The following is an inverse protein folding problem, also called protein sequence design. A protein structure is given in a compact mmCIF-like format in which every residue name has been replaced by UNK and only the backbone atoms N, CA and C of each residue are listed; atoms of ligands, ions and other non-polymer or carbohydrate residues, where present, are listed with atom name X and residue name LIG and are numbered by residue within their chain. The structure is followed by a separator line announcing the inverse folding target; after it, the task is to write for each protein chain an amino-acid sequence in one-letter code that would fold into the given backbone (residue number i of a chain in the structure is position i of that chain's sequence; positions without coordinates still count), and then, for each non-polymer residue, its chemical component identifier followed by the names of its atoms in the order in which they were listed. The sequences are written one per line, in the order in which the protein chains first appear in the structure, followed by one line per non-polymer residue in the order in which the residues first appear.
data_IF_366347589059
#
_entry.id   IF_366347589059
#
_cell.length_a   1.000
_cell.length_b   1.000
_cell.length_c   1.000
_cell.angle_alpha   90.00
_cell.angle_beta   90.00
_cell.angle_gamma   90.00
#
_symmetry.space_group_name_H-M   'P 1'
#
loop_
_entity.id
_entity.type
_entity.pdbx_description
1 polymer ?
#
# COMPACT_ATOMS: atom_id res chain seq x y z
N UNK A 1 -12.30 -9.79 7.94
CA UNK A 1 -10.76 -11.06 8.03
C UNK A 1 -9.76 -10.24 8.81
N UNK A 2 -9.22 -9.58 8.08
CA UNK A 2 -8.11 -8.34 8.33
C UNK A 2 -8.11 -8.06 9.86
N UNK A 3 -8.32 -7.76 10.61
CA UNK A 3 -8.59 -7.72 12.14
C UNK A 3 -8.85 -9.04 12.94
N UNK A 4 -9.42 -10.25 12.40
CA UNK A 4 -9.45 -11.72 13.43
C UNK A 4 -7.75 -12.11 12.78
N UNK A 5 -7.30 -11.61 11.63
CA UNK A 5 -5.50 -12.09 11.48
C UNK A 5 -4.90 -10.89 12.54
N UNK A 6 -5.24 -9.79 12.19
CA UNK A 6 -4.12 -8.67 13.32
C UNK A 6 -3.96 -9.42 14.48
N UNK A 7 -5.44 -9.81 15.43
CA UNK A 7 -5.70 -10.39 16.56
C UNK A 7 -5.09 -11.40 16.44
N UNK A 8 -4.78 -12.33 15.91
CA UNK A 8 -3.99 -13.79 16.01
C UNK A 8 -2.62 -13.11 15.35
N UNK A 9 -2.08 -12.59 15.04
CA UNK A 9 -0.76 -12.25 15.27
C UNK A 9 -0.33 -11.72 16.38
N UNK A 10 -1.14 -10.69 16.81
CA UNK A 10 -0.78 -9.68 17.89
C UNK A 10 -0.77 -11.00 19.90
N UNK A 11 -1.52 -11.48 19.32
CA UNK A 11 -1.94 -13.20 20.69
C UNK A 11 -0.30 -13.59 20.55
N UNK A 12 -0.01 -13.83 19.09
CA UNK A 12 1.11 -14.92 19.21
C UNK A 12 2.68 -14.20 19.46
N UNK A 13 2.57 -13.12 19.49
CA UNK A 13 3.82 -12.80 19.70
C UNK A 13 3.64 -12.57 21.44
N UNK A 14 3.12 -12.34 22.17
CA UNK A 14 3.16 -12.98 23.57
C UNK A 14 3.52 -14.00 24.08
N UNK A 15 4.26 -14.66 23.84
CA UNK A 15 4.55 -15.68 24.13
C UNK A 15 5.55 -16.33 23.71
N UNK A 16 6.93 -16.80 24.55
CA UNK A 16 7.87 -16.96 24.17
C UNK A 16 9.33 -16.77 23.55
N UNK A 17 10.54 -16.61 25.00
CA UNK A 17 11.78 -16.15 24.57
C UNK A 17 12.46 -17.13 23.42
N UNK A 18 11.80 -18.09 22.46
CA UNK A 18 12.19 -18.12 21.24
C UNK A 18 11.70 -17.37 20.04
N UNK A 19 10.80 -16.24 20.53
CA UNK A 19 10.18 -15.49 19.66
C UNK A 19 11.17 -14.23 18.93
N UNK A 20 12.12 -13.91 19.11
CA UNK A 20 12.95 -12.85 18.43
C UNK A 20 13.90 -13.53 17.21
N UNK A 21 14.33 -14.54 16.87
CA UNK A 21 14.66 -14.65 15.62
C UNK A 21 13.42 -15.58 14.77
N UNK A 22 12.14 -15.45 14.96
CA UNK A 22 10.83 -16.14 14.63
C UNK A 22 10.50 -14.62 14.04
N UNK A 23 10.16 -13.65 14.74
CA UNK A 23 9.67 -12.28 14.64
C UNK A 23 10.61 -11.56 13.68
N UNK A 24 11.68 -11.38 13.84
CA UNK A 24 12.55 -11.02 13.02
C UNK A 24 12.31 -11.65 11.68
N UNK A 25 12.11 -12.55 11.30
CA UNK A 25 11.75 -13.69 10.19
C UNK A 25 10.33 -13.25 9.25
N UNK A 26 9.80 -13.01 10.31
CA UNK A 26 8.09 -12.53 9.91
C UNK A 26 8.38 -10.99 9.33
N UNK A 27 9.43 -10.92 10.21
CA UNK A 27 9.06 -8.54 10.00
C UNK A 27 9.73 -8.36 8.44
N UNK A 28 10.92 -9.46 8.34
CA UNK A 28 11.39 -9.36 7.06
C UNK A 28 10.41 -9.70 5.99
N UNK A 29 9.99 -10.68 6.15
CA UNK A 29 8.86 -11.40 5.29
C UNK A 29 7.64 -10.03 5.00
N UNK A 30 6.88 -9.43 5.72
CA UNK A 30 6.59 -8.58 5.80
C UNK A 30 6.25 -7.25 5.38
N UNK A 31 8.08 -6.66 5.13
CA UNK A 31 8.74 -5.99 4.34
C UNK A 31 8.67 -6.12 3.01
N UNK A 32 9.16 -7.51 2.97
CA UNK A 32 9.49 -8.05 1.48
C UNK A 32 8.05 -8.20 0.08
N UNK A 33 6.85 -8.65 1.39
CA UNK A 33 5.57 -8.40 0.88
C UNK A 33 5.21 -6.80 0.95
N UNK A 34 5.06 -5.95 1.12
CA UNK A 34 5.16 -4.53 1.25
C UNK A 34 6.06 -3.59 0.31
N UNK A 35 6.92 -4.16 -0.55
CA UNK A 35 7.76 -3.94 -1.44
C UNK A 35 7.06 -4.48 -2.68
N UNK A 36 7.10 -5.59 -2.56
CA UNK A 36 6.35 -6.46 -3.85
C UNK A 36 4.82 -5.56 -4.33
N UNK A 37 4.12 -5.75 -3.39
CA UNK A 37 3.25 -4.75 -3.20
C UNK A 37 3.24 -3.52 -3.77
N UNK A 38 4.43 -2.84 -3.55
CA UNK A 38 4.51 -1.75 -4.12
C UNK A 38 4.64 -1.64 -5.81
N UNK A 39 5.79 -2.71 -5.76
CA UNK A 39 6.06 -2.70 -7.29
C UNK A 39 5.03 -3.18 -7.66
N UNK A 40 4.12 -3.99 -7.68
CA UNK A 40 2.73 -4.19 -8.57
C UNK A 40 1.81 -3.47 -8.97
N UNK A 41 1.74 -2.37 -7.82
CA UNK A 41 1.32 -0.78 -7.62
C UNK A 41 1.46 0.21 -8.95
N UNK A 42 3.14 0.20 -8.92
CA UNK A 42 4.37 0.97 -9.62
C UNK A 42 3.59 0.45 -11.36
N UNK A 43 3.42 -1.14 -11.34
CA UNK A 43 3.36 -1.41 -13.37
C UNK A 43 1.78 -0.87 -13.37
N UNK A 44 0.36 -1.46 -12.51
CA UNK A 44 -0.74 -1.45 -12.65
C UNK A 44 -1.18 -0.23 -12.87
N UNK A 45 -0.23 1.65 -13.22
CA UNK A 45 -0.68 2.68 -13.39
C UNK A 45 -0.41 2.67 -14.68
N UNK A 46 0.86 2.34 -15.23
CA UNK A 46 1.14 2.50 -16.26
C UNK A 46 0.55 1.62 -17.93
N UNK A 47 0.20 0.46 -17.24
CA UNK A 47 -0.96 -0.31 -17.84
C UNK A 47 -2.39 0.18 -18.15
N UNK A 48 -2.77 0.55 -16.74
CA UNK A 48 -4.37 1.66 -17.17
C UNK A 48 -3.98 2.84 -18.01
N UNK A 49 -4.06 2.57 -19.45
CA UNK A 49 -4.14 3.39 -20.69
C UNK A 49 -5.56 4.10 -19.99
N UNK A 50 -5.28 5.54 -20.49
CA UNK A 50 -6.37 6.49 -21.08
C UNK A 50 -7.04 6.94 -19.73
N UNK A 51 -7.07 7.79 -18.70
CA UNK A 51 -7.34 8.30 -17.80
C UNK A 51 -8.81 9.36 -18.57
N UNK A 52 -8.52 9.82 -19.88
CA UNK A 52 -9.81 9.96 -20.76
C UNK A 52 -10.98 9.06 -21.38
N UNK A 53 -10.63 8.06 -21.21
CA UNK A 53 -11.66 6.88 -21.76
C UNK A 53 -12.55 6.14 -20.44
N UNK A 54 -11.78 6.73 -19.54
CA UNK A 54 -12.84 6.22 -17.83
C UNK A 54 -13.67 7.83 -17.73
N UNK A 55 -13.42 9.03 -17.92
CA UNK A 55 -14.08 10.05 -17.99
C UNK A 55 -15.24 10.19 -19.06
N UNK A 56 -15.25 9.79 -20.02
CA UNK A 56 -16.51 9.78 -20.63
C UNK A 56 -17.15 8.57 -20.45
N UNK A 57 -18.20 8.58 -19.59
CA UNK A 57 -19.61 7.57 -19.38
C UNK A 57 -19.95 7.21 -20.67
N UNK A 58 -20.06 7.80 -21.47
CA UNK A 58 -21.03 7.56 -22.69
C UNK A 58 -21.04 6.83 -23.64
N UNK A 59 -19.70 6.75 -24.42
CA UNK A 59 -19.90 5.80 -26.02
C UNK A 59 -18.55 5.03 -25.65
N UNK A 60 -17.91 4.69 -25.31
CA UNK A 60 -17.17 3.55 -25.53
C UNK A 60 -17.61 1.80 -25.33
N UNK A 61 -17.13 1.31 -26.49
CA UNK A 61 -17.07 -0.14 -26.72
C UNK A 61 -16.56 -0.52 -25.58
N UNK A 62 -17.50 -1.26 -24.84
CA UNK A 62 -17.56 -2.03 -23.74
C UNK A 62 -16.69 -3.12 -23.05
N UNK A 63 -16.06 -3.33 -24.09
CA UNK A 63 -14.51 -4.35 -23.74
C UNK A 63 -13.49 -3.51 -23.37
N UNK A 64 -13.49 -2.23 -24.11
CA UNK A 64 -11.65 -1.32 -22.91
C UNK A 64 -11.98 -0.96 -21.67
N UNK A 65 -13.55 -0.85 -21.47
CA UNK A 65 -14.14 -0.05 -20.27
C UNK A 65 -13.92 -0.97 -19.10
N UNK A 66 -14.66 -2.31 -19.27
CA UNK A 66 -13.98 -2.99 -18.40
C UNK A 66 -12.42 -3.84 -17.99
N UNK A 67 -11.84 -3.36 -18.93
CA UNK A 67 -10.17 -3.96 -18.86
C UNK A 67 -9.51 -2.72 -17.88
N UNK A 68 -10.38 -1.55 -18.31
CA UNK A 68 -9.58 -0.32 -17.47
C UNK A 68 -10.10 -0.22 -16.02
N UNK A 69 -11.60 -1.13 -15.92
CA UNK A 69 -11.94 -1.01 -14.31
C UNK A 69 -11.74 -2.26 -13.52
N UNK A 70 -11.02 -3.50 -14.45
CA UNK A 70 -9.93 -4.49 -13.95
C UNK A 70 -9.23 -3.93 -13.16
N UNK A 71 -8.42 -3.17 -13.94
CA UNK A 71 -7.07 -2.84 -13.80
C UNK A 71 -6.85 -1.87 -12.57
N UNK A 72 -8.01 -0.74 -12.47
CA UNK A 72 -7.84 0.24 -11.35
C UNK A 72 -8.63 -0.83 -10.13
N UNK A 73 -9.32 -1.78 -10.13
CA UNK A 73 -9.45 -2.74 -9.35
C UNK A 73 -8.26 -3.48 -8.69
N UNK A 74 -7.28 -3.68 -9.18
CA UNK A 74 -6.23 -4.67 -9.18
C UNK A 74 -5.31 -3.60 -8.30
N UNK A 75 -5.51 -1.59 -8.80
CA UNK A 75 -4.64 -0.68 -8.12
C UNK A 75 -5.60 -0.49 -6.62
N UNK A 76 -6.65 -0.87 -6.01
CA UNK A 76 -7.46 -0.45 -5.27
C UNK A 76 -6.92 -1.76 -4.35
N UNK A 77 -6.89 -3.02 -4.81
CA UNK A 77 -6.38 -3.76 -4.28
C UNK A 77 -5.25 -3.67 -3.41
N UNK A 78 -4.49 -3.55 -4.17
CA UNK A 78 -2.74 -3.43 -3.74
C UNK A 78 -2.94 -2.36 -2.80
N UNK A 79 -3.15 -1.32 -3.04
CA UNK A 79 -3.24 -0.07 -1.89
C UNK A 79 -3.64 -0.86 -0.94
N UNK A 80 -5.04 -1.39 -0.57
CA UNK A 80 -5.99 -2.41 0.58
C UNK A 80 -4.85 -3.58 1.07
N UNK A 81 -3.82 -3.95 0.00
CA UNK A 81 -2.79 -4.79 0.60
C UNK A 81 -1.52 -4.15 1.48
N UNK A 82 -1.39 -3.22 0.86
CA UNK A 82 -0.34 -1.89 1.45
C UNK A 82 -0.90 -1.66 2.85
N UNK A 83 -2.40 -0.65 3.03
CA UNK A 83 -2.74 -0.40 4.23
C UNK A 83 -2.66 -1.61 5.26
N UNK A 84 -3.13 -2.78 4.89
CA UNK A 84 -3.13 -3.81 5.78
C UNK A 84 -1.69 -4.42 6.23
N UNK A 85 -1.01 -4.21 5.47
CA UNK A 85 0.70 -4.72 5.91
C UNK A 85 1.17 -3.91 6.44
N UNK A 86 1.10 -2.23 6.59
CA UNK A 86 1.40 -1.39 7.36
C UNK A 86 0.62 -1.45 8.83
N UNK A 87 -0.94 -1.56 8.39
CA UNK A 87 -1.33 -2.03 10.23
C UNK A 87 -0.38 -3.05 10.70
N UNK A 88 -0.29 -3.97 10.21
CA UNK A 88 0.14 -5.27 10.89
C UNK A 88 1.52 -4.91 11.16
N UNK A 89 2.44 -4.49 10.70
CA UNK A 89 4.05 -3.91 10.78
C UNK A 89 4.00 -2.33 12.24
N UNK A 90 3.02 -1.74 12.02
CA UNK A 90 2.34 -0.63 13.00
C UNK A 90 2.45 -1.49 14.42
N UNK A 91 1.44 -2.81 14.30
CA UNK A 91 1.32 -3.38 15.80
C UNK A 91 2.09 -3.86 16.16
N UNK A 92 3.17 -4.79 14.67
CA UNK A 92 4.88 -4.71 15.79
C UNK A 92 5.18 -3.97 16.31
N UNK A 93 5.38 -2.57 15.93
CA UNK A 93 6.51 -1.59 16.16
C UNK A 93 7.41 -1.89 15.48
N UNK A 94 7.65 -2.25 13.90
CA UNK A 94 8.01 -2.25 13.06
C UNK A 94 8.08 -1.51 11.72
N UNK A 95 7.66 -0.66 12.07
CA UNK A 95 7.28 0.40 11.34
C UNK A 95 8.15 1.17 10.50
N UNK A 96 9.29 1.32 11.14
CA UNK A 96 10.76 2.59 10.98
C UNK A 96 11.03 3.13 9.80
N UNK A 97 11.30 2.09 8.59
CA UNK A 97 11.78 2.14 7.18
C UNK A 97 10.16 2.03 6.01
N UNK A 98 8.91 2.06 6.35
CA UNK A 98 8.01 2.40 5.81
C UNK A 98 7.45 3.29 5.29
N UNK A 99 8.12 5.00 5.87
CA UNK A 99 7.77 5.85 6.00
C UNK A 99 8.89 5.90 4.62
N UNK A 100 9.75 5.73 4.36
CA UNK A 100 11.18 6.02 3.56
C UNK A 100 10.76 5.02 2.56
N UNK A 101 10.35 4.27 2.77
CA UNK A 101 10.38 3.21 1.68
C UNK A 101 8.90 3.44 0.32
N UNK A 102 7.98 4.52 1.37
CA UNK A 102 6.55 4.97 0.83
C UNK A 102 7.19 6.38 0.15
N UNK A 103 7.82 7.26 0.45
CA UNK A 103 8.46 8.66 0.45
C UNK A 103 9.28 8.43 -0.93
N UNK A 104 10.17 7.47 -1.13
CA UNK A 104 10.88 7.33 -3.01
C UNK A 104 9.92 7.33 -3.70
N UNK A 105 8.39 7.08 -3.45
CA UNK A 105 7.72 6.69 -4.74
C UNK A 105 7.14 7.71 -5.59
N UNK A 106 8.53 8.58 -5.80
CA UNK A 106 8.04 9.91 -6.85
C UNK A 106 7.33 9.12 -7.65
N UNK A 107 7.58 8.20 -8.66
CA UNK A 107 7.40 7.60 -10.08
C UNK A 107 6.29 7.22 -9.81
N UNK A 108 5.75 6.78 -9.14
CA UNK A 108 4.65 6.02 -8.58
C UNK A 108 3.40 7.39 -8.44
N UNK A 109 4.11 8.38 -7.96
CA UNK A 109 2.88 9.65 -7.60
C UNK A 109 2.90 10.28 -9.50
N UNK A 110 3.83 10.42 -10.06
CA UNK A 110 3.83 10.80 -11.30
C UNK A 110 3.05 9.94 -12.33
N UNK A 111 2.86 8.61 -12.81
CA UNK A 111 2.04 7.91 -13.13
C UNK A 111 0.81 7.93 -12.47
N UNK A 112 -0.32 7.46 -11.32
CA UNK A 112 -0.87 7.92 -10.83
C UNK A 112 -1.98 9.14 -10.90
N UNK A 113 -0.97 10.36 -10.99
CA UNK A 113 -1.88 11.73 -11.07
C UNK A 113 -1.86 11.87 -12.61
N UNK A 114 -1.43 11.17 -13.59
CA UNK A 114 -1.61 11.41 -15.04
C UNK A 114 -2.25 10.56 -15.70
N UNK A 115 -2.16 9.48 -14.88
CA UNK A 115 -3.33 8.08 -16.05
C UNK A 115 -4.50 7.74 -15.09
N UNK A 116 -4.11 7.90 -13.42
CA UNK A 116 -5.53 7.41 -12.70
C UNK A 116 -6.83 8.50 -12.54
N UNK A 117 -8.03 9.16 -12.72
CA UNK A 117 -9.05 9.72 -12.52
C UNK A 117 -9.06 9.54 -10.81
N UNK A 118 -8.77 11.37 -10.52
CA UNK A 118 -9.20 11.31 -8.99
C UNK A 118 -9.51 10.47 -7.95
N UNK A 119 -11.21 9.95 -8.46
CA UNK A 119 -11.97 9.09 -7.74
C UNK A 119 -11.36 8.03 -7.48
N UNK A 120 -10.74 7.24 -8.12
CA UNK A 120 -9.51 6.12 -8.36
C UNK A 120 -8.19 5.89 -7.79
N UNK A 121 -7.59 7.35 -6.99
CA UNK A 121 -6.71 7.43 -6.66
C UNK A 121 -6.99 7.45 -4.72
N UNK A 122 -7.96 7.41 -4.02
CA UNK A 122 -8.46 7.49 -2.93
C UNK A 122 -7.81 6.06 -2.01
N UNK A 123 -7.45 4.92 -2.46
CA UNK A 123 -6.86 4.01 -1.43
C UNK A 123 -5.85 3.84 -1.47
N UNK A 124 -4.83 4.62 -2.12
CA UNK A 124 -3.26 4.93 -2.26
C UNK A 124 -2.96 6.14 -1.62
N UNK A 125 -4.23 7.27 -1.59
CA UNK A 125 -4.12 8.38 -0.87
C UNK A 125 -4.31 7.93 0.25
N UNK A 126 -4.86 6.78 1.09
CA UNK A 126 -5.21 6.68 2.27
C UNK A 126 -3.67 5.66 2.74
N UNK A 127 -2.85 5.30 1.67
CA UNK A 127 -1.64 4.55 2.25
C UNK A 127 -1.02 5.57 2.76
N UNK A 128 -0.98 6.45 2.18
CA UNK A 128 -0.43 7.85 2.32
C UNK A 128 -0.70 8.61 4.31
N UNK A 129 -1.92 8.97 4.11
CA UNK A 129 -2.55 9.31 5.25
C UNK A 129 -2.47 8.53 6.05
N UNK A 130 -2.33 6.64 6.11
CA UNK A 130 -1.87 5.76 7.31
C UNK A 130 -0.63 6.34 7.79
N UNK A 131 0.30 6.20 6.68
CA UNK A 131 1.41 6.15 7.30
C UNK A 131 2.36 7.72 7.84
N UNK A 132 1.40 9.16 7.51
CA UNK A 132 1.97 10.05 8.38
C UNK A 132 1.18 9.71 9.39
N UNK A 133 -0.20 9.53 10.01
CA UNK A 133 -0.82 8.96 11.21
C UNK A 133 0.15 8.16 12.27
N UNK A 134 1.25 7.08 11.53
CA UNK A 134 1.99 6.46 12.28
C UNK A 134 3.43 7.46 13.03
N UNK A 135 4.02 8.17 11.58
CA UNK A 135 4.90 9.09 11.87
C UNK A 135 4.52 10.49 13.03
N UNK A 136 3.18 10.71 12.54
CA UNK A 136 2.82 11.42 13.55
C UNK A 136 2.54 11.34 14.97
N UNK A 137 2.38 9.79 15.27
CA UNK A 137 2.30 9.37 16.78
C UNK A 137 3.74 9.13 17.16
N UNK A 138 5.10 9.12 16.61
CA UNK A 138 6.05 9.08 16.94
C UNK A 138 6.65 7.57 16.99
N UNK A 139 5.76 6.60 16.48
CA UNK A 139 6.18 4.74 16.26
C UNK A 139 7.15 5.34 14.90
N UNK A 140 7.79 6.13 14.34
CA UNK A 140 8.53 6.09 13.46
C UNK A 140 9.42 7.40 13.38
N UNK A 141 10.50 7.62 13.60
CA UNK A 141 11.27 8.49 12.96
C UNK A 141 12.04 8.88 11.54
N UNK A 142 11.17 9.30 10.55
CA UNK A 142 11.59 9.57 9.38
C UNK A 142 12.83 10.56 9.02
N UNK A 143 14.10 10.10 8.72
CA UNK A 143 14.76 10.95 8.13
C UNK A 143 14.46 12.15 7.61
N UNK A 144 15.74 13.35 7.63
CA UNK A 144 14.94 14.70 7.59
C UNK A 144 15.28 14.74 5.56
N UNK A 145 15.60 13.59 4.69
CA UNK A 145 14.78 13.54 3.72
C UNK A 145 13.87 13.40 3.42
N UNK A 146 13.18 12.46 4.22
CA UNK A 146 12.08 11.46 3.95
C UNK A 146 10.99 12.34 4.16
N UNK A 147 11.12 13.73 4.62
CA UNK A 147 9.84 14.61 5.33
C UNK A 147 10.41 15.67 4.33
#
# INVERSE_FOLDING_TARGET
MKSLVLKLFKESSNGSANSSSADSSCITTLYECFQNCQDSLLVLPREATGADELAVEEELSSGSKVQAFRKIGKIDLEADNLLWLAEILSDRHAVDELASIWARQTELAAELHTRIPVMHRHLVSCVTARLLVVVGRGATLPSRETR
#
